data_IF_841040155262
#
_entry.id   IF_841040155262
#
_cell.length_a   1.000
_cell.length_b   1.000
_cell.length_c   1.000
_cell.angle_alpha   90.00
_cell.angle_beta   90.00
_cell.angle_gamma   90.00
#
_symmetry.space_group_name_H-M   'P 1'
#
loop_
_entity.id
_entity.type
_entity.pdbx_description
1 polymer ?
#
# COMPACT_ATOMS: atom_id res chain seq x y z
N UNK A 1 -11.08 -54.62 -52.97
CA UNK A 1 -11.25 -53.91 -52.52
C UNK A 1 -10.94 -53.79 -51.29
N UNK A 2 -10.70 -53.26 -50.69
CA UNK A 2 -10.13 -52.79 -49.99
C UNK A 2 -10.14 -51.60 -49.11
N UNK A 3 -10.27 -51.90 -48.49
CA UNK A 3 -10.76 -51.16 -47.38
C UNK A 3 -9.88 -50.17 -46.45
N UNK A 4 -9.74 -50.04 -45.69
CA UNK A 4 -9.32 -49.66 -45.30
C UNK A 4 -9.50 -49.12 -43.81
N UNK A 5 -9.30 -49.18 -43.50
CA UNK A 5 -9.28 -48.84 -42.01
C UNK A 5 -9.04 -48.21 -41.48
N UNK A 6 -9.10 -47.91 -41.07
CA UNK A 6 -8.90 -46.63 -40.26
C UNK A 6 -8.41 -46.83 -39.57
N UNK A 7 -8.46 -46.20 -38.90
CA UNK A 7 -8.38 -46.14 -37.71
C UNK A 7 -8.42 -44.93 -37.14
N UNK A 8 -8.46 -45.15 -36.71
CA UNK A 8 -7.86 -44.35 -36.16
C UNK A 8 -8.08 -43.76 -34.78
N UNK A 9 -7.71 -43.96 -34.58
CA UNK A 9 -8.01 -43.49 -33.84
C UNK A 9 -7.13 -42.66 -33.11
N UNK A 10 -7.65 -42.55 -32.60
CA UNK A 10 -7.45 -42.62 -31.95
C UNK A 10 -7.27 -41.62 -30.92
N UNK A 11 -6.98 -41.61 -30.80
CA UNK A 11 -6.52 -40.90 -30.34
C UNK A 11 -6.76 -40.22 -29.02
N UNK A 12 -6.90 -39.92 -29.01
CA UNK A 12 -6.76 -39.46 -28.23
C UNK A 12 -6.52 -39.26 -27.06
N UNK A 13 -6.58 -39.03 -26.69
CA UNK A 13 -6.64 -39.09 -25.78
C UNK A 13 -5.82 -38.58 -24.85
N UNK A 14 -6.01 -38.31 -24.53
CA UNK A 14 -5.21 -37.86 -24.22
C UNK A 14 -5.82 -36.88 -23.62
N UNK A 15 -5.74 -36.60 -23.81
CA UNK A 15 -5.70 -35.61 -22.95
C UNK A 15 -5.47 -35.35 -21.83
N UNK A 16 -5.54 -35.28 -21.69
CA UNK A 16 -6.00 -35.52 -20.94
C UNK A 16 -5.53 -34.82 -20.23
N UNK A 17 -4.89 -35.02 -19.97
CA UNK A 17 -4.85 -34.39 -18.92
C UNK A 17 -5.14 -33.94 -17.94
N UNK A 18 -4.38 -33.70 -18.13
CA UNK A 18 -4.30 -32.49 -17.57
C UNK A 18 -3.96 -32.52 -16.60
N UNK A 19 -4.38 -32.48 -16.42
CA UNK A 19 -4.24 -31.58 -15.26
C UNK A 19 -4.40 -31.01 -14.45
N UNK A 20 -4.09 -31.85 -14.29
CA UNK A 20 -4.38 -31.29 -12.88
C UNK A 20 -3.94 -30.89 -12.17
N UNK A 21 -3.15 -31.01 -12.57
CA UNK A 21 -2.41 -30.87 -11.92
C UNK A 21 -2.40 -29.42 -11.12
N UNK A 22 -2.34 -28.81 -12.00
CA UNK A 22 -2.30 -27.90 -11.49
C UNK A 22 -3.36 -27.39 -10.20
N UNK A 23 -3.81 -28.01 -10.19
CA UNK A 23 -4.94 -27.84 -8.98
C UNK A 23 -4.51 -27.11 -7.70
N UNK A 24 -3.89 -27.98 -7.13
CA UNK A 24 -2.55 -27.45 -5.90
C UNK A 24 -2.64 -26.35 -6.07
N UNK A 25 -1.97 -25.75 -6.73
CA UNK A 25 -1.48 -24.40 -6.38
C UNK A 25 -2.52 -23.35 -6.31
N UNK A 26 -3.60 -23.32 -6.94
CA UNK A 26 -4.57 -22.16 -6.48
C UNK A 26 -5.01 -22.03 -5.08
N UNK A 27 -4.83 -23.10 -4.07
CA UNK A 27 -5.43 -23.14 -2.63
C UNK A 27 -4.73 -22.08 -1.90
N UNK A 28 -3.70 -21.89 -2.34
CA UNK A 28 -3.10 -20.70 -1.25
C UNK A 28 -3.42 -19.48 -1.66
N UNK A 29 -4.28 -19.06 -3.05
CA UNK A 29 -4.28 -18.09 -3.58
C UNK A 29 -5.54 -17.71 -2.84
N UNK A 30 -6.49 -18.03 -2.33
CA UNK A 30 -7.66 -17.54 -1.83
C UNK A 30 -6.99 -16.81 -0.31
N UNK A 31 -5.87 -17.29 0.25
CA UNK A 31 -5.53 -16.84 1.38
C UNK A 31 -4.72 -15.55 1.26
N UNK A 32 -3.90 -15.94 -0.11
CA UNK A 32 -3.77 -14.38 -0.13
C UNK A 32 -3.97 -13.08 -0.42
N UNK A 33 -5.35 -13.67 -0.82
CA UNK A 33 -5.79 -12.43 -1.59
C UNK A 33 -6.85 -12.28 -0.47
N UNK A 34 -7.36 -12.40 0.47
CA UNK A 34 -8.29 -12.33 1.76
C UNK A 34 -7.02 -11.47 2.41
N UNK A 35 -5.55 -12.01 2.66
CA UNK A 35 -5.05 -11.00 3.11
C UNK A 35 -4.47 -9.30 2.33
N UNK A 36 -4.71 -9.81 1.81
CA UNK A 36 -5.04 -8.31 0.76
C UNK A 36 -5.65 -7.39 1.25
N UNK A 37 -6.43 -8.16 1.30
CA UNK A 37 -7.98 -6.37 1.84
C UNK A 37 -7.93 -6.64 2.98
N UNK A 38 -7.55 -7.13 4.13
CA UNK A 38 -6.50 -6.28 5.39
C UNK A 38 -5.31 -5.51 5.54
N UNK A 39 -5.93 -4.43 5.94
CA UNK A 39 -4.33 -3.36 6.17
C UNK A 39 -3.44 -4.43 6.63
N UNK A 40 -2.56 -4.22 6.53
CA UNK A 40 -1.40 -5.18 6.57
C UNK A 40 -1.21 -4.49 7.96
N UNK A 41 -0.89 -5.20 9.16
CA UNK A 41 -0.59 -4.75 10.30
C UNK A 41 0.30 -4.15 10.43
N UNK A 42 0.68 -2.73 10.91
CA UNK A 42 1.47 -1.85 11.55
C UNK A 42 2.77 -2.91 11.84
N UNK A 43 3.83 -2.88 11.49
CA UNK A 43 4.58 -3.50 11.89
C UNK A 43 5.55 -2.72 13.07
N UNK A 44 5.45 -1.69 13.59
CA UNK A 44 5.90 -0.50 14.41
C UNK A 44 7.00 0.15 13.51
N UNK A 45 7.80 -0.52 12.40
CA UNK A 45 8.98 -0.18 11.75
C UNK A 45 8.93 2.02 11.73
N UNK A 46 7.75 2.13 11.21
CA UNK A 46 7.55 3.51 11.30
C UNK A 46 7.26 4.25 12.33
N UNK A 47 7.22 3.49 13.45
CA UNK A 47 6.92 4.67 14.21
C UNK A 47 7.78 5.26 15.20
N UNK A 48 9.18 5.05 14.92
CA UNK A 48 10.45 5.68 15.72
C UNK A 48 10.62 6.88 14.62
N UNK A 49 10.48 6.99 13.31
CA UNK A 49 10.03 8.41 12.42
C UNK A 49 8.85 8.73 12.56
N UNK A 50 7.93 8.19 12.90
CA UNK A 50 6.73 9.63 13.33
C UNK A 50 6.91 10.42 14.56
N UNK A 51 7.83 9.62 15.46
CA UNK A 51 7.76 10.05 16.92
C UNK A 51 9.21 11.46 15.81
N UNK A 52 9.68 10.95 15.90
CA UNK A 52 10.26 11.87 15.58
C UNK A 52 10.49 13.26 14.81
N UNK A 53 9.36 12.80 13.37
CA UNK A 53 8.81 13.85 12.60
C UNK A 53 8.02 14.50 13.81
N UNK A 54 7.20 14.09 14.14
CA UNK A 54 6.44 15.02 15.32
C UNK A 54 7.00 16.16 16.42
N UNK A 55 8.45 15.33 16.71
CA UNK A 55 8.85 16.37 17.57
C UNK A 55 9.80 17.59 16.39
N UNK A 56 10.02 17.01 15.67
CA UNK A 56 10.92 18.07 14.54
C UNK A 56 9.47 19.08 14.57
N UNK A 57 8.03 18.48 13.65
CA UNK A 57 7.25 19.32 13.69
C UNK A 57 6.26 20.57 14.54
N UNK A 58 6.86 19.96 16.28
CA UNK A 58 6.04 20.58 17.12
C UNK A 58 7.03 22.17 17.16
N UNK A 59 8.09 21.82 17.01
CA UNK A 59 9.30 22.58 17.01
C UNK A 59 9.26 23.39 15.68
N UNK A 60 8.49 23.21 14.68
CA UNK A 60 8.09 23.93 13.68
C UNK A 60 9.28 23.94 12.14
N UNK A 61 10.08 22.43 12.52
CA UNK A 61 11.04 22.23 11.24
C UNK A 61 10.54 21.43 10.40
N UNK A 62 9.81 21.87 9.97
CA UNK A 62 8.95 21.38 9.02
C UNK A 62 9.90 20.58 7.96
N UNK A 63 10.72 21.06 7.40
CA UNK A 63 11.42 20.22 6.06
C UNK A 63 12.27 19.23 7.19
N UNK A 64 12.58 19.06 8.29
CA UNK A 64 13.01 18.04 9.10
C UNK A 64 11.75 16.70 9.00
N UNK A 65 11.00 17.49 9.54
CA UNK A 65 9.22 16.84 10.25
C UNK A 65 9.08 15.56 8.63
N UNK A 66 9.29 16.73 7.58
CA UNK A 66 9.11 16.01 6.20
C UNK A 66 10.07 14.42 6.01
N UNK A 67 11.45 15.30 6.30
CA UNK A 67 12.22 14.34 6.34
C UNK A 67 11.62 13.01 7.17
N UNK A 68 11.72 12.73 7.95
CA UNK A 68 11.12 11.49 8.77
C UNK A 68 9.94 10.98 8.94
N UNK A 69 9.12 11.90 8.42
CA UNK A 69 7.85 11.12 7.90
C UNK A 69 7.42 10.76 6.61
N UNK A 70 8.85 11.21 5.87
CA UNK A 70 8.87 9.86 4.25
C UNK A 70 9.69 8.94 4.97
N UNK A 71 10.25 9.00 5.70
CA UNK A 71 10.82 7.63 6.39
C UNK A 71 9.99 6.93 6.64
N UNK A 72 9.17 7.13 7.60
CA UNK A 72 7.80 6.56 8.15
C UNK A 72 7.09 5.92 7.04
N UNK A 73 6.63 6.62 5.96
CA UNK A 73 6.23 6.09 4.90
C UNK A 73 6.68 4.86 3.89
N UNK A 74 8.29 5.06 3.82
CA UNK A 74 9.16 4.39 3.31
C UNK A 74 9.06 3.15 4.17
N UNK A 75 8.97 3.11 5.32
CA UNK A 75 9.18 1.69 6.08
C UNK A 75 7.92 1.26 6.18
N UNK A 76 6.56 2.28 6.52
CA UNK A 76 5.33 1.43 6.06
C UNK A 76 4.72 2.19 5.22
N UNK A 77 4.64 2.01 3.86
CA UNK A 77 3.64 2.80 2.92
C UNK A 77 2.42 2.66 3.66
N UNK A 78 1.53 1.23 3.91
CA UNK A 78 0.20 0.98 4.56
C UNK A 78 -0.23 1.99 5.40
N UNK A 79 0.29 2.55 6.27
CA UNK A 79 0.39 3.80 7.57
C UNK A 79 -0.17 4.89 6.96
N UNK A 80 -1.75 5.12 7.39
CA UNK A 80 -2.25 5.97 7.10
C UNK A 80 -2.08 7.18 7.72
N UNK A 81 -1.23 6.74 9.30
CA UNK A 81 -0.42 8.08 9.76
C UNK A 81 0.79 8.58 9.11
N UNK A 82 1.37 7.96 8.87
CA UNK A 82 2.76 8.62 8.06
C UNK A 82 2.41 9.04 6.86
N UNK A 83 1.66 8.73 6.08
CA UNK A 83 1.07 9.00 4.98
C UNK A 83 0.35 10.66 5.06
N UNK A 84 -0.53 10.75 6.46
CA UNK A 84 -1.60 11.63 7.19
C UNK A 84 -0.26 13.07 6.92
N UNK A 85 0.58 12.38 8.22
CA UNK A 85 1.54 13.38 8.60
C UNK A 85 2.85 14.05 7.46
N UNK A 86 3.11 13.21 6.53
CA UNK A 86 3.69 13.36 5.72
C UNK A 86 2.46 14.72 4.62
N UNK A 87 1.69 13.89 4.74
CA UNK A 87 1.08 15.14 3.52
C UNK A 87 0.81 16.47 4.59
N UNK A 88 0.08 16.38 5.78
CA UNK A 88 -0.08 18.07 6.66
C UNK A 88 1.59 18.54 6.34
N UNK A 89 2.15 17.99 6.64
CA UNK A 89 4.13 18.56 6.78
C UNK A 89 4.02 19.37 5.45
N UNK A 90 3.92 18.72 4.46
CA UNK A 90 4.20 19.07 3.58
C UNK A 90 2.71 20.59 2.74
N UNK A 91 1.93 20.44 3.23
CA UNK A 91 0.95 21.77 3.02
C UNK A 91 1.43 22.57 4.32
N UNK A 92 2.11 22.42 5.13
CA UNK A 92 2.65 23.50 6.17
C UNK A 92 3.93 24.06 5.29
N UNK A 93 4.35 23.55 4.75
CA UNK A 93 5.78 24.44 3.86
C UNK A 93 5.44 25.03 2.68
N UNK A 94 4.18 24.19 2.10
CA UNK A 94 3.62 25.17 0.98
C UNK A 94 2.78 26.31 1.46
N UNK A 95 2.16 26.09 2.56
CA UNK A 95 0.78 26.96 3.40
C UNK A 95 1.27 28.77 2.57
N UNK A 96 2.56 29.18 2.73
CA UNK A 96 2.84 30.30 2.92
C UNK A 96 2.78 31.25 1.31
N UNK A 97 2.42 29.84 0.17
CA UNK A 97 2.30 30.54 -1.19
C UNK A 97 0.91 30.71 -0.99
N UNK A 98 0.13 31.82 -1.38
CA UNK A 98 -1.30 31.89 -1.55
C UNK A 98 -1.90 31.41 -2.64
N UNK A 99 -1.28 30.95 -3.32
CA UNK A 99 -1.87 30.04 -4.80
C UNK A 99 -1.89 28.83 -4.48
N UNK A 100 -2.56 28.04 -5.44
CA UNK A 100 -2.04 26.66 -5.75
C UNK A 100 -0.64 26.72 -5.73
N UNK A 101 -0.26 25.54 -5.38
CA UNK A 101 1.35 25.03 -5.35
C UNK A 101 1.46 23.57 -5.73
N UNK A 102 2.23 23.40 -6.41
CA UNK A 102 2.56 21.93 -6.62
C UNK A 102 2.50 21.30 -5.36
N UNK A 103 3.07 21.70 -4.39
CA UNK A 103 3.21 21.45 -2.55
C UNK A 103 1.93 21.30 -2.41
N UNK A 104 0.85 22.07 -2.30
CA UNK A 104 -0.73 21.84 -1.83
C UNK A 104 -1.52 20.78 -2.37
N UNK A 105 -0.83 20.95 -3.66
CA UNK A 105 -1.66 19.61 -4.54
C UNK A 105 -1.44 18.44 -4.05
N UNK A 106 0.05 18.09 -3.72
CA UNK A 106 0.64 16.84 -3.20
C UNK A 106 0.14 16.51 -1.71
N UNK A 107 0.28 17.66 -1.33
CA UNK A 107 -0.74 17.63 0.43
C UNK A 107 -2.07 16.99 0.21
N UNK A 108 -2.84 17.50 -0.85
CA UNK A 108 -3.98 16.67 -0.98
C UNK A 108 -4.19 15.59 -1.40
N UNK A 109 -3.13 14.99 -2.18
CA UNK A 109 -3.43 13.53 -2.54
C UNK A 109 -2.75 12.97 -1.20
N UNK A 110 -2.15 13.30 -1.00
CA UNK A 110 -0.83 12.54 0.45
C UNK A 110 -2.33 12.38 1.08
N UNK A 111 -2.93 13.25 1.81
CA UNK A 111 -4.66 12.88 2.35
C UNK A 111 -5.56 12.17 2.11
N UNK A 112 -5.84 12.08 0.72
CA UNK A 112 -6.49 11.31 0.12
C UNK A 112 -6.16 9.68 0.19
N UNK A 113 -4.81 9.54 -0.38
CA UNK A 113 -4.21 8.42 -0.03
C UNK A 113 -4.38 8.19 1.20
N UNK A 114 -4.13 8.79 2.82
CA UNK A 114 -4.33 8.17 4.02
C UNK A 114 -5.93 7.94 4.07
N UNK A 115 -6.48 8.52 4.30
CA UNK A 115 -7.94 8.37 3.96
C UNK A 115 -8.44 7.18 3.58
N UNK A 116 -8.02 6.97 2.48
CA UNK A 116 -8.08 5.75 1.42
C UNK A 116 -7.68 4.27 2.47
N UNK A 117 -6.74 4.80 3.17
CA UNK A 117 -5.77 3.48 3.89
C UNK A 117 -6.79 3.48 5.12
N UNK A 118 -6.75 4.35 5.74
CA UNK A 118 -7.64 4.45 6.74
C UNK A 118 -8.96 5.56 6.52
N UNK A 119 -10.26 5.43 6.82
CA UNK A 119 -11.14 6.16 6.49
C UNK A 119 -11.48 6.75 7.98
N UNK A 120 -11.32 6.00 9.15
CA UNK A 120 -11.31 6.09 10.28
C UNK A 120 -10.41 6.93 10.93
N UNK A 121 -9.13 7.05 10.76
CA UNK A 121 -7.92 7.50 11.07
C UNK A 121 -8.02 9.60 11.85
N UNK A 122 -7.22 9.59 12.90
CA UNK A 122 -7.72 10.85 13.13
C UNK A 122 -6.22 11.48 14.10
N UNK A 123 -5.02 12.04 13.61
CA UNK A 123 -4.55 12.60 13.99
C UNK A 123 -4.34 12.64 15.11
N UNK A 124 -2.95 12.45 15.79
CA UNK A 124 -3.11 12.34 17.26
C UNK A 124 -1.79 13.51 17.70
N UNK A 125 -1.52 14.77 17.76
CA UNK A 125 -0.24 15.55 17.83
C UNK A 125 0.42 15.94 18.93
N UNK A 126 -0.26 15.07 20.10
CA UNK A 126 0.20 15.31 21.12
C UNK A 126 1.14 13.02 21.31
N UNK A 127 1.88 13.62 21.91
CA UNK A 127 2.65 12.39 22.48
C UNK A 127 2.32 12.27 23.69
N UNK A 128 1.68 10.89 24.35
CA UNK A 128 1.11 11.68 25.62
C UNK A 128 2.56 11.56 26.29
N UNK A 129 1.89 12.24 27.50
CA UNK A 129 3.15 11.97 28.40
C UNK A 129 3.66 11.13 28.81
#
# INVERSE_FOLDING_TARGET
>A
MIVIPVVLAALLPALQQTPPAAAPAPRDSPSAVAASDMPAPSTGAAQPHLDAGLAAFRKRHFSQAEIEFRKAVDAEPQSAAAVFYLGYTTYKIAEPKRHDSPGKQKAAELFAKAYALDPTFQPVWHTAK
#
